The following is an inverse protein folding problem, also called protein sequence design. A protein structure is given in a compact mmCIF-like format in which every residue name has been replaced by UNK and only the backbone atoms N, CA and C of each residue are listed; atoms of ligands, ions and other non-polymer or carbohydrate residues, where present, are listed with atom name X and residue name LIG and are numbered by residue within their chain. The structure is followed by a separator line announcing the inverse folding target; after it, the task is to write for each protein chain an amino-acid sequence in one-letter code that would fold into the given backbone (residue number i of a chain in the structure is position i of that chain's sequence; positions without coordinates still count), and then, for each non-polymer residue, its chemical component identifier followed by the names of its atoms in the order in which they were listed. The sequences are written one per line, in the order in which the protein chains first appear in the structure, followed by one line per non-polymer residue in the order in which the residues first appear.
data_IF_392994811347
#
_entry.id   IF_392994811347
#
_cell.length_a   1.000
_cell.length_b   1.000
_cell.length_c   1.000
_cell.angle_alpha   90.00
_cell.angle_beta   90.00
_cell.angle_gamma   90.00
#
_symmetry.space_group_name_H-M   'P 1'
#
loop_
_entity.id
_entity.type
_entity.pdbx_description
1 polymer ?
#
# COMPACT_ATOMS: atom_id res chain seq x y z
N UNK A 1 -35.57 -25.18 -33.95
CA UNK A 1 -35.59 -24.95 -33.60
C UNK A 1 -34.27 -24.17 -33.10
N UNK A 2 -34.63 -24.48 -33.02
CA UNK A 2 -33.89 -24.18 -33.08
C UNK A 2 -33.46 -23.59 -32.18
N UNK A 3 -33.59 -23.26 -32.31
CA UNK A 3 -33.73 -22.41 -31.46
C UNK A 3 -32.88 -22.64 -30.62
N UNK A 4 -32.99 -23.62 -30.37
CA UNK A 4 -31.63 -23.56 -29.00
C UNK A 4 -30.62 -23.18 -29.30
N UNK A 5 -30.13 -23.12 -29.93
CA UNK A 5 -29.49 -22.14 -29.86
C UNK A 5 -29.10 -21.19 -29.46
N UNK A 6 -30.25 -20.48 -29.50
CA UNK A 6 -30.17 -19.46 -28.84
C UNK A 6 -29.03 -19.68 -27.50
N UNK A 7 -29.38 -20.44 -27.21
CA UNK A 7 -28.58 -20.80 -26.06
C UNK A 7 -27.55 -19.93 -25.80
N UNK A 8 -27.12 -20.95 -26.89
CA UNK A 8 -26.01 -20.78 -26.48
C UNK A 8 -25.10 -19.67 -26.17
N UNK A 9 -25.61 -18.33 -26.80
CA UNK A 9 -25.01 -16.94 -26.37
C UNK A 9 -24.69 -16.59 -25.12
N UNK A 10 -25.94 -17.09 -25.16
CA UNK A 10 -25.92 -16.80 -23.29
C UNK A 10 -24.66 -17.42 -22.70
N UNK A 11 -24.36 -17.79 -22.91
CA UNK A 11 -22.93 -18.44 -22.18
C UNK A 11 -22.53 -17.62 -22.51
N UNK A 12 -21.80 -17.52 -23.47
CA UNK A 12 -20.60 -16.48 -23.64
C UNK A 12 -20.73 -15.76 -22.64
N UNK A 13 -21.32 -14.98 -22.72
CA UNK A 13 -21.92 -13.67 -21.83
C UNK A 13 -21.26 -13.60 -20.62
N UNK A 14 -21.41 -14.75 -20.20
CA UNK A 14 -20.77 -15.18 -18.62
C UNK A 14 -19.72 -15.31 -19.08
N UNK A 15 -19.09 -15.63 -19.74
CA UNK A 15 -17.57 -15.58 -19.89
C UNK A 15 -16.74 -14.49 -19.78
N UNK A 16 -17.19 -13.43 -19.75
CA UNK A 16 -16.96 -12.34 -20.45
C UNK A 16 -16.48 -11.74 -19.02
N UNK A 17 -17.77 -11.93 -18.38
CA UNK A 17 -17.70 -11.58 -17.26
C UNK A 17 -17.14 -11.67 -16.72
N UNK A 18 -16.63 -12.56 -16.66
CA UNK A 18 -15.17 -13.69 -15.64
C UNK A 18 -14.57 -12.81 -16.43
N UNK A 19 -14.41 -12.04 -17.32
CA UNK A 19 -13.20 -11.64 -17.91
C UNK A 19 -12.77 -10.57 -16.55
N UNK A 20 -13.84 -9.78 -16.97
CA UNK A 20 -13.36 -9.23 -16.41
C UNK A 20 -13.18 -8.95 -14.83
N UNK A 21 -13.47 -9.68 -14.21
CA UNK A 21 -13.07 -9.81 -12.69
C UNK A 21 -11.25 -9.77 -13.34
N UNK A 22 -10.92 -9.94 -14.47
CA UNK A 22 -9.67 -9.87 -14.52
C UNK A 22 -9.07 -8.93 -13.52
N UNK A 23 -9.57 -7.79 -13.85
CA UNK A 23 -8.75 -6.78 -12.98
C UNK A 23 -8.21 -7.20 -11.58
N UNK A 24 -8.98 -8.10 -11.14
CA UNK A 24 -8.43 -7.93 -9.86
C UNK A 24 -6.98 -9.03 -9.57
N UNK A 25 -7.06 -10.35 -10.16
CA UNK A 25 -6.03 -10.69 -10.15
C UNK A 25 -4.32 -10.03 -10.32
N UNK A 26 -4.58 -9.02 -10.25
CA UNK A 26 -3.66 -8.21 -10.91
C UNK A 26 -2.62 -8.08 -9.20
N UNK A 27 -3.27 -7.35 -8.44
CA UNK A 27 -2.72 -7.34 -7.36
C UNK A 27 -2.51 -8.62 -6.39
N UNK A 28 -2.49 -10.12 -6.87
CA UNK A 28 -2.44 -10.89 -6.13
C UNK A 28 -0.94 -11.17 -6.03
N UNK A 29 -0.43 -10.78 -7.41
CA UNK A 29 1.29 -11.48 -7.37
C UNK A 29 1.79 -10.40 -6.36
N UNK A 30 2.81 -10.75 -6.16
CA UNK A 30 3.51 -9.67 -5.32
C UNK A 30 3.36 -9.99 -3.60
N UNK A 31 1.77 -10.37 -3.52
CA UNK A 31 1.56 -10.17 -1.74
C UNK A 31 0.65 -9.11 -1.51
N UNK A 32 0.67 -8.91 -0.35
CA UNK A 32 0.17 -7.85 -0.32
C UNK A 32 0.53 -6.44 -0.23
N UNK A 33 -0.49 -5.47 -0.86
CA UNK A 33 -0.40 -4.31 -1.04
C UNK A 33 -1.18 -3.18 -1.12
N UNK A 34 -0.87 -2.74 0.23
CA UNK A 34 -1.84 -1.70 0.62
C UNK A 34 -1.97 -0.78 -0.10
N UNK A 35 -1.48 -0.17 -0.58
CA UNK A 35 -1.65 1.23 -1.28
C UNK A 35 -0.79 1.33 -2.53
N UNK A 36 -1.37 1.68 -3.56
CA UNK A 36 -0.56 1.78 -4.91
C UNK A 36 0.48 3.27 -4.61
N UNK A 37 0.67 3.48 -5.68
CA UNK A 37 2.48 4.27 -5.36
C UNK A 37 1.21 5.67 -5.29
N UNK A 38 0.55 6.10 -5.70
CA UNK A 38 -0.26 7.27 -5.57
C UNK A 38 -1.15 7.45 -4.62
N UNK A 39 -1.29 6.14 -3.92
CA UNK A 39 -2.35 6.46 -2.58
C UNK A 39 -1.33 6.73 -1.53
N UNK A 40 -0.22 6.22 -1.51
CA UNK A 40 0.87 6.09 -0.58
C UNK A 40 1.05 7.46 -0.30
N UNK A 41 1.36 8.39 -1.27
CA UNK A 41 1.85 9.89 -1.43
C UNK A 41 0.51 10.94 -0.10
N UNK A 42 -0.73 10.35 -0.50
CA UNK A 42 -1.64 10.86 0.19
C UNK A 42 -2.14 9.77 1.61
N UNK A 43 -1.71 8.75 1.94
CA UNK A 43 -2.50 8.32 2.95
C UNK A 43 -2.23 8.71 4.15
N UNK A 44 -2.93 8.49 4.98
CA UNK A 44 -2.70 9.40 6.31
C UNK A 44 -2.84 8.29 7.77
N UNK A 45 -2.86 9.13 8.86
CA UNK A 45 -2.89 7.81 9.64
C UNK A 45 -4.46 6.98 10.24
N UNK A 46 -4.97 7.69 9.70
CA UNK A 46 -6.71 7.47 9.91
C UNK A 46 -6.59 6.06 8.69
N UNK A 47 -6.03 6.03 7.42
CA UNK A 47 -5.80 4.72 7.19
C UNK A 47 -4.55 3.78 7.54
N UNK A 48 -3.83 3.97 8.06
CA UNK A 48 -3.05 3.08 9.14
C UNK A 48 -3.83 2.80 10.03
N UNK A 49 -4.55 3.27 10.59
CA UNK A 49 -5.40 2.86 11.70
C UNK A 49 -6.58 1.56 10.71
N UNK A 50 -6.67 1.56 9.75
CA UNK A 50 -7.55 0.46 9.24
C UNK A 50 -7.04 -0.65 8.23
N UNK A 51 -5.64 -0.92 8.57
CA UNK A 51 -5.06 -1.95 7.77
C UNK A 51 -4.60 -2.80 9.65
N UNK A 52 -4.03 -4.28 8.65
CA UNK A 52 -3.65 -5.04 9.58
C UNK A 52 -2.36 -5.14 9.31
N UNK A 53 -2.03 -5.47 10.98
CA UNK A 53 -0.64 -5.59 11.46
C UNK A 53 0.53 -6.10 9.78
N UNK A 54 -0.14 -6.75 8.76
CA UNK A 54 0.61 -7.71 7.83
C UNK A 54 0.28 -6.26 6.52
N UNK A 55 -0.41 -5.90 6.50
CA UNK A 55 -0.69 -4.48 5.79
C UNK A 55 0.04 -3.50 6.44
N UNK A 56 0.17 -3.36 7.13
CA UNK A 56 0.95 -2.22 7.83
C UNK A 56 2.55 -2.84 7.51
N UNK A 57 3.10 -3.47 7.83
CA UNK A 57 4.45 -3.77 7.55
C UNK A 57 4.58 -3.89 5.65
N UNK A 58 3.51 -4.05 4.89
CA UNK A 58 3.77 -4.10 3.84
C UNK A 58 3.38 -2.54 3.42
N UNK A 59 3.08 -1.36 3.91
CA UNK A 59 3.63 -0.02 4.29
C UNK A 59 4.67 0.70 4.29
N UNK A 60 5.71 -0.15 5.52
CA UNK A 60 6.63 0.69 5.76
C UNK A 60 7.64 0.02 4.99
N UNK A 61 7.54 -1.26 4.15
CA UNK A 61 8.31 -1.54 2.39
C UNK A 61 8.06 -0.90 1.54
N UNK A 62 7.07 -0.04 1.39
CA UNK A 62 6.88 0.70 0.49
C UNK A 62 7.25 2.41 0.65
N UNK A 63 7.15 2.50 1.70
CA UNK A 63 7.81 3.97 2.43
C UNK A 63 9.23 3.79 1.89
N UNK A 64 9.73 2.92 2.91
CA UNK A 64 10.98 2.66 2.56
C UNK A 64 11.32 2.72 1.00
N UNK A 65 11.21 2.20 0.01
CA UNK A 65 11.54 1.60 -1.10
C UNK A 65 11.51 3.48 -1.80
N UNK A 66 10.25 4.50 -1.23
CA UNK A 66 9.86 5.65 -2.07
C UNK A 66 10.92 6.54 -1.48
N UNK A 67 11.45 6.41 -0.56
CA UNK A 67 12.09 7.11 0.42
C UNK A 67 13.71 7.08 -0.18
N UNK A 68 13.89 5.58 -0.64
CA UNK A 68 15.31 5.27 -0.84
C UNK A 68 15.66 6.07 -2.56
N UNK A 69 14.57 6.22 -2.86
CA UNK A 69 14.89 6.88 -4.18
C UNK A 69 15.07 5.83 -5.81
N UNK A 70 15.22 6.07 -6.73
CA UNK A 70 15.81 5.28 -7.81
C UNK A 70 17.02 4.71 -7.24
N UNK A 71 17.96 5.90 -6.76
CA UNK A 71 19.75 5.61 -6.43
C UNK A 71 19.92 4.94 -5.16
N UNK A 72 18.69 4.31 -4.59
CA UNK A 72 18.60 3.91 -3.20
C UNK A 72 19.96 4.52 -2.24
N UNK A 73 19.56 6.18 -2.28
CA UNK A 73 20.39 6.59 -1.64
C UNK A 73 19.79 7.51 -0.60
N UNK A 74 18.59 7.53 -0.78
CA UNK A 74 17.69 8.41 0.11
C UNK A 74 17.90 8.14 1.53
N UNK A 75 17.49 8.49 2.11
CA UNK A 75 17.30 8.24 3.84
C UNK A 75 16.38 7.43 3.97
N UNK A 76 16.62 5.95 4.80
CA UNK A 76 15.63 5.24 5.08
C UNK A 76 15.44 4.94 6.52
N UNK A 77 14.68 4.10 7.17
CA UNK A 77 14.47 4.05 8.67
C UNK A 77 14.34 2.38 8.64
N UNK A 78 15.49 1.89 9.49
CA UNK A 78 15.14 0.18 10.19
C UNK A 78 13.59 -0.49 10.08
N UNK A 79 12.88 -1.44 9.34
CA UNK A 79 11.70 -1.95 9.33
C UNK A 79 11.11 -1.40 10.61
N UNK A 80 11.24 -2.01 11.82
CA UNK A 80 11.07 -2.26 13.22
C UNK A 80 10.58 -0.92 13.65
N UNK A 81 11.81 0.47 13.70
CA UNK A 81 11.97 1.29 13.65
C UNK A 81 10.82 2.50 12.83
N UNK A 82 10.97 1.94 12.22
CA UNK A 82 9.57 3.09 11.24
C UNK A 82 7.83 2.61 11.51
N UNK A 83 7.94 1.47 11.59
CA UNK A 83 6.44 0.52 12.17
C UNK A 83 6.28 1.44 13.81
N UNK A 84 7.32 1.67 14.43
CA UNK A 84 6.84 1.78 15.90
C UNK A 84 6.67 3.28 16.30
N UNK A 85 7.64 3.75 15.24
CA UNK A 85 7.66 5.22 15.18
C UNK A 85 6.36 5.88 14.39
N UNK A 86 5.58 5.13 13.64
CA UNK A 86 4.25 5.64 12.51
C UNK A 86 3.13 5.47 13.45
N UNK A 87 3.19 3.55 14.06
CA UNK A 87 2.44 3.34 15.02
C UNK A 87 1.93 4.47 16.02
N UNK A 88 3.43 4.78 16.66
CA UNK A 88 3.10 5.38 17.81
C UNK A 88 2.15 7.09 17.55
N UNK A 89 2.92 7.43 16.79
CA UNK A 89 2.25 9.26 16.26
C UNK A 89 1.05 8.70 15.86
N UNK A 90 0.79 7.91 15.34
CA UNK A 90 -0.81 7.73 14.72
C UNK A 90 -1.84 6.99 15.62
N UNK A 91 -1.34 6.63 16.73
CA UNK A 91 -2.00 6.24 17.99
C UNK A 91 -2.97 7.69 18.83
N UNK A 92 -1.84 8.68 18.22
CA UNK A 92 -2.67 9.81 18.78
C UNK A 92 -3.93 10.84 18.19
N UNK A 93 -4.71 10.76 18.82
CA UNK A 93 -6.10 11.40 17.85
C UNK A 93 -5.69 12.67 16.77
N UNK A 94 -5.01 13.82 17.31
CA UNK A 94 -4.82 14.81 16.44
C UNK A 94 -4.03 14.62 15.41
N UNK A 95 -3.48 13.42 15.19
CA UNK A 95 -2.53 12.84 14.24
C UNK A 95 -3.19 11.75 13.48
N UNK A 96 -4.45 11.75 13.22
CA UNK A 96 -5.13 11.15 12.14
C UNK A 96 -5.62 11.74 10.38
N UNK A 97 -4.86 12.90 10.30
CA UNK A 97 -4.70 13.97 9.21
C UNK A 97 -3.24 13.50 8.44
N UNK A 98 -2.65 13.10 9.56
CA UNK A 98 -0.92 13.44 9.41
C UNK A 98 -0.18 12.25 7.96
N UNK A 99 0.23 12.43 7.18
CA UNK A 99 0.40 11.87 5.89
C UNK A 99 1.68 11.13 6.30
N UNK A 100 1.73 9.38 6.02
CA UNK A 100 2.66 8.65 6.90
C UNK A 100 3.79 8.83 5.79
N UNK A 101 3.42 9.24 4.17
CA UNK A 101 5.19 9.44 3.89
C UNK A 101 6.07 10.67 4.18
N UNK A 102 5.37 11.94 5.00
CA UNK A 102 6.24 12.98 5.37
C UNK A 102 6.26 12.65 6.82
N UNK A 103 5.62 11.31 7.80
CA UNK A 103 6.57 11.17 9.21
C UNK A 103 7.55 10.30 8.83
N UNK A 104 7.36 9.39 7.63
CA UNK A 104 8.63 8.63 7.47
C UNK A 104 9.92 9.77 7.10
N UNK A 105 9.92 10.08 5.63
CA UNK A 105 10.65 11.10 5.59
C UNK A 105 11.52 11.80 6.77
N UNK A 106 10.36 12.36 7.50
CA UNK A 106 11.55 13.28 8.77
C UNK A 106 12.06 12.60 9.59
N UNK A 107 11.07 11.30 10.04
CA UNK A 107 12.06 10.26 11.12
C UNK A 107 13.53 9.79 10.30
N UNK A 108 13.30 9.37 9.04
CA UNK A 108 14.52 9.18 8.47
C UNK A 108 15.50 10.11 8.56
N UNK A 109 15.05 11.19 7.80
CA UNK A 109 16.33 12.29 8.14
C UNK A 109 16.45 12.64 9.35
N UNK A 110 15.76 12.24 10.37
CA UNK A 110 16.45 13.06 11.36
C UNK A 110 17.23 11.83 12.22
N UNK A 111 16.98 10.37 11.53
CA UNK A 111 17.80 9.14 12.25
C UNK A 111 19.29 9.47 11.37
N UNK A 112 19.25 9.80 10.24
CA UNK A 112 20.80 9.98 9.41
C UNK A 112 21.29 11.04 9.71
N UNK A 113 20.69 12.05 10.83
CA UNK A 113 21.47 13.60 11.23
C UNK A 113 21.93 12.90 12.85
N UNK A 114 21.47 11.85 13.27
CA UNK A 114 21.52 11.63 14.64
C UNK A 114 22.56 10.47 14.54
N UNK A 115 22.81 10.32 13.44
CA UNK A 115 23.82 9.24 13.01
C UNK A 115 23.21 7.37 13.66
N UNK A 116 22.39 7.82 14.01
CA UNK A 116 22.13 6.45 14.11
C UNK A 116 22.02 5.47 12.74
N UNK A 117 22.10 5.68 11.62
CA UNK A 117 21.83 5.06 10.50
C UNK A 117 21.76 3.59 10.64
#
# INVERSE_FOLDING_TARGET
MSPGRGAAFLVAAAALVAGCGGGTPAQVSGGPVAFTASQLQVATCSDWQKLSLRERYAVIDQLKNVASGPDHNGATLPQQKAYDTIDNRCGHYFARGFLLYEMYNRAASFNTLSGDG
#
